data_IF_013547526203
#
_entry.id   IF_013547526203
#
_cell.length_a   1.000
_cell.length_b   1.000
_cell.length_c   1.000
_cell.angle_alpha   90.00
_cell.angle_beta   90.00
_cell.angle_gamma   90.00
#
_symmetry.space_group_name_H-M   'P 1'
#
loop_
_entity.id
_entity.type
_entity.pdbx_description
1 polymer ?
#
# COMPACT_ATOMS: atom_id res chain seq x y z
N UNK A 1 -3.90 -8.54 6.29
CA UNK A 1 -5.20 -8.80 6.56
C UNK A 1 -5.40 -10.10 7.64
N UNK A 2 -6.37 -9.84 8.78
CA UNK A 2 -6.48 -10.82 10.22
C UNK A 2 -7.54 -11.99 9.59
N UNK A 3 -7.28 -12.97 10.20
CA UNK A 3 -8.23 -13.87 10.84
C UNK A 3 -9.13 -13.47 11.94
N UNK A 4 -10.93 -13.37 11.95
CA UNK A 4 -11.72 -13.38 12.78
C UNK A 4 -11.65 -14.38 13.49
N UNK A 5 -11.36 -14.03 14.56
CA UNK A 5 -11.83 -15.20 15.79
C UNK A 5 -12.90 -15.04 16.31
N UNK A 6 -14.16 -14.34 16.47
CA UNK A 6 -15.33 -13.81 16.68
C UNK A 6 -16.47 -14.11 15.01
N UNK A 7 -17.81 -14.55 15.74
CA UNK A 7 -18.58 -14.42 14.86
C UNK A 7 -19.36 -12.58 14.81
N UNK A 8 -19.59 -12.18 13.66
CA UNK A 8 -20.17 -13.16 12.26
C UNK A 8 -18.96 -13.72 11.47
N UNK A 9 -19.04 -14.36 10.91
CA UNK A 9 -17.96 -14.82 9.90
C UNK A 9 -16.39 -15.24 10.49
N UNK A 10 -16.87 -15.72 11.90
CA UNK A 10 -15.82 -16.49 12.83
C UNK A 10 -14.76 -17.34 11.62
N UNK A 11 -13.18 -16.83 11.29
CA UNK A 11 -12.52 -17.86 10.76
C UNK A 11 -12.03 -17.03 9.32
N UNK A 12 -13.15 -16.39 8.89
CA UNK A 12 -12.16 -15.62 7.49
C UNK A 12 -11.77 -14.39 7.90
N UNK A 13 -11.18 -14.02 6.75
CA UNK A 13 -10.27 -13.15 6.69
C UNK A 13 -10.55 -11.89 6.27
N UNK A 14 -10.41 -10.56 7.21
CA UNK A 14 -11.05 -9.00 6.87
C UNK A 14 -10.12 -8.40 6.96
N UNK A 15 -10.32 -7.12 6.75
CA UNK A 15 -9.28 -5.79 6.97
C UNK A 15 -8.73 -6.05 8.70
N UNK A 16 -7.99 -5.18 9.05
CA UNK A 16 -7.92 -4.44 10.39
C UNK A 16 -8.89 -3.39 10.86
N UNK A 17 -9.53 -3.64 11.80
CA UNK A 17 -10.30 -2.41 12.05
C UNK A 17 -11.39 -2.75 12.92
N UNK A 18 -12.17 -1.77 14.22
CA UNK A 18 -12.97 -1.74 14.64
C UNK A 18 -13.42 -0.46 15.10
N UNK A 19 -14.45 -0.54 16.49
CA UNK A 19 -15.21 0.69 17.06
C UNK A 19 -14.43 1.92 17.01
N UNK A 20 -15.16 2.84 16.48
CA UNK A 20 -14.44 4.35 16.74
C UNK A 20 -14.70 4.51 18.78
N UNK A 21 -13.54 4.75 19.34
CA UNK A 21 -13.86 5.48 21.10
C UNK A 21 -14.26 6.76 21.16
N UNK A 22 -15.03 6.87 22.10
CA UNK A 22 -15.59 8.23 21.92
C UNK A 22 -14.89 9.41 22.21
N UNK A 23 -13.24 9.19 22.31
CA UNK A 23 -12.30 10.24 22.66
C UNK A 23 -11.30 10.12 21.57
N UNK A 24 -11.48 9.46 20.44
CA UNK A 24 -10.68 9.65 19.36
C UNK A 24 -11.13 10.21 17.50
N UNK A 25 -10.64 10.64 16.78
CA UNK A 25 -11.25 10.29 15.45
C UNK A 25 -10.49 9.37 14.97
N UNK A 26 -11.13 9.48 13.68
CA UNK A 26 -11.26 8.34 12.53
C UNK A 26 -9.69 8.21 12.22
N UNK A 27 -8.64 8.71 12.09
CA UNK A 27 -7.27 8.80 11.91
C UNK A 27 -6.84 7.76 13.03
N UNK A 28 -7.43 8.68 13.93
CA UNK A 28 -6.52 7.67 15.42
C UNK A 28 -6.77 6.32 15.75
N UNK A 29 -8.07 6.11 15.62
CA UNK A 29 -8.90 4.67 15.49
C UNK A 29 -8.68 3.69 14.34
N UNK A 30 -8.57 4.31 13.24
CA UNK A 30 -7.57 3.04 12.15
C UNK A 30 -5.97 3.11 12.51
N UNK A 31 -5.68 3.71 12.99
CA UNK A 31 -3.89 3.40 13.14
C UNK A 31 -3.72 2.76 14.46
N UNK A 32 -4.63 2.78 15.71
CA UNK A 32 -4.51 2.00 16.55
C UNK A 32 -5.35 0.73 16.76
N UNK A 33 -6.26 0.63 15.90
CA UNK A 33 -6.96 -0.54 15.43
C UNK A 33 -5.43 -1.48 14.58
N UNK A 34 -4.87 -0.78 13.67
CA UNK A 34 -3.90 -1.55 12.79
C UNK A 34 -3.01 -1.94 13.57
N UNK A 35 -2.29 -1.07 14.80
CA UNK A 35 -1.47 -1.79 15.28
C UNK A 35 -1.65 -2.96 16.32
N UNK A 36 -2.99 -2.89 17.23
CA UNK A 36 -3.28 -3.79 18.12
C UNK A 36 -3.72 -5.05 17.15
N UNK A 37 -4.29 -5.45 16.05
CA UNK A 37 -4.77 -6.28 15.78
C UNK A 37 -3.41 -6.78 14.27
N UNK A 38 -2.37 -6.23 14.27
CA UNK A 38 -1.35 -7.07 13.13
C UNK A 38 0.32 -6.29 13.57
N UNK A 39 0.22 -5.47 15.10
CA UNK A 39 1.59 -5.21 15.34
C UNK A 39 2.29 -3.89 14.02
N UNK A 40 1.68 -3.75 13.24
CA UNK A 40 1.86 -2.56 12.11
C UNK A 40 1.85 -0.82 12.68
N UNK A 41 2.96 -0.35 12.89
CA UNK A 41 3.05 1.28 13.28
C UNK A 41 2.76 2.30 12.02
N UNK A 42 2.58 2.83 12.11
CA UNK A 42 2.70 3.44 10.75
C UNK A 42 1.72 5.09 10.83
N UNK A 43 2.63 6.57 10.63
CA UNK A 43 1.91 7.52 10.72
C UNK A 43 0.87 7.43 9.58
N UNK A 44 1.51 7.22 8.07
CA UNK A 44 0.91 7.70 6.85
C UNK A 44 -0.36 6.53 6.78
N UNK A 45 -1.14 7.06 7.27
CA UNK A 45 -2.79 6.84 6.48
C UNK A 45 -3.47 7.49 5.98
N UNK A 46 -3.91 6.94 4.77
CA UNK A 46 -4.91 8.18 3.44
C UNK A 46 -6.55 7.20 3.76
N UNK A 47 -7.37 8.47 3.67
CA UNK A 47 -8.49 7.99 4.04
C UNK A 47 -8.89 7.91 2.47
N UNK A 48 -9.51 6.52 2.16
CA UNK A 48 -9.94 6.89 0.36
C UNK A 48 -11.59 6.42 0.28
N UNK A 49 -12.46 6.41 0.96
CA UNK A 49 -13.54 6.14 1.27
C UNK A 49 -14.31 5.50 1.88
N UNK A 50 -15.71 5.51 2.72
CA UNK A 50 -16.50 6.12 3.49
C UNK A 50 -17.68 4.77 2.97
N UNK A 51 -18.05 3.48 3.73
CA UNK A 51 -19.05 2.29 3.00
C UNK A 51 -19.82 2.32 4.14
N UNK A 52 -21.05 2.83 3.83
CA UNK A 52 -22.99 3.11 4.48
C UNK A 52 -23.83 2.11 3.17
N UNK A 53 -23.74 1.10 3.06
CA UNK A 53 -24.79 0.16 2.35
C UNK A 53 -25.23 -0.33 4.05
N UNK A 54 -26.94 -0.49 3.68
CA UNK A 54 -27.29 -0.75 5.29
C UNK A 54 -26.95 -2.33 5.74
N UNK A 55 -27.15 -3.45 4.87
CA UNK A 55 -26.90 -4.29 5.08
C UNK A 55 -25.53 -4.97 4.87
N UNK A 56 -24.45 -3.95 5.00
CA UNK A 56 -23.00 -4.56 4.91
C UNK A 56 -22.93 -5.05 6.68
N UNK A 57 -22.94 -4.82 7.27
CA UNK A 57 -23.06 -5.71 8.69
C UNK A 57 -24.14 -6.26 9.17
N UNK A 58 -24.01 -7.48 9.44
CA UNK A 58 -25.44 -7.94 9.90
C UNK A 58 -26.06 -8.10 11.22
N UNK A 59 -24.99 -7.43 12.64
CA UNK A 59 -25.31 -7.28 13.89
C UNK A 59 -26.34 -6.05 13.93
N UNK A 60 -26.05 -4.69 13.21
CA UNK A 60 -26.16 -3.42 13.29
C UNK A 60 -25.97 -2.79 11.81
N UNK A 61 -26.24 -1.26 12.19
CA UNK A 61 -26.27 -0.44 11.47
C UNK A 61 -24.90 0.39 11.10
N UNK A 62 -23.83 -0.11 10.31
CA UNK A 62 -22.33 -0.01 10.72
C UNK A 62 -21.78 1.07 9.39
N UNK A 63 -21.45 2.15 9.71
CA UNK A 63 -20.60 3.22 8.86
C UNK A 63 -19.38 2.83 8.70
N UNK A 64 -18.37 2.51 7.51
CA UNK A 64 -16.83 2.54 7.70
C UNK A 64 -16.34 3.14 7.08
N UNK A 65 -15.35 3.77 7.79
CA UNK A 65 -14.98 4.86 6.86
C UNK A 65 -13.18 3.94 6.92
N UNK A 66 -12.84 3.82 5.30
CA UNK A 66 -11.76 3.32 5.01
C UNK A 66 -10.45 3.62 4.77
N UNK A 67 -9.43 3.28 5.74
CA UNK A 67 -8.22 3.83 5.37
C UNK A 67 -6.73 2.94 4.76
N UNK A 68 -5.91 3.42 4.01
CA UNK A 68 -5.31 2.65 3.30
C UNK A 68 -3.76 3.38 3.51
N UNK A 69 -3.34 2.34 3.75
CA UNK A 69 -1.40 2.48 4.49
C UNK A 69 -0.43 1.89 3.35
N UNK A 70 0.68 2.80 2.72
CA UNK A 70 1.96 2.06 1.82
C UNK A 70 2.53 1.68 2.84
N UNK A 71 2.96 0.77 3.09
CA UNK A 71 4.28 0.04 3.89
C UNK A 71 4.88 -0.94 3.26
N UNK A 72 6.36 -0.91 3.48
CA UNK A 72 7.15 -2.03 3.46
C UNK A 72 6.68 -3.13 4.14
N UNK A 73 6.61 -4.42 3.68
CA UNK A 73 6.46 -5.76 3.81
C UNK A 73 7.17 -5.93 5.31
N UNK A 74 6.78 -6.12 6.18
CA UNK A 74 7.43 -6.34 7.88
C UNK A 74 6.88 -7.61 8.24
N UNK A 75 6.87 -7.64 9.50
CA UNK A 75 6.30 -9.15 9.85
C UNK A 75 4.99 -8.19 10.90
N UNK A 76 3.74 -9.51 10.91
CA UNK A 76 2.99 -9.28 11.44
C UNK A 76 2.49 -10.29 12.14
N UNK A 77 1.91 -9.87 13.55
CA UNK A 77 1.37 -10.91 14.68
C UNK A 77 0.09 -10.80 14.77
N UNK A 78 -0.99 -11.70 14.51
CA UNK A 78 -2.55 -11.59 15.00
C UNK A 78 -2.55 -10.71 16.70
N UNK A 79 -3.00 -10.21 16.84
CA UNK A 79 -2.96 -9.66 18.17
C UNK A 79 -4.95 -9.65 19.02
N UNK A 80 -4.66 -9.21 19.72
CA UNK A 80 -6.53 -8.98 20.69
C UNK A 80 -7.57 -10.04 19.50
N UNK A 81 -8.84 -9.47 18.85
CA UNK A 81 -9.55 -10.55 18.69
C UNK A 81 -9.09 -11.36 17.26
N UNK A 82 -7.92 -10.98 16.95
CA UNK A 82 -7.35 -11.46 15.26
C UNK A 82 -6.79 -13.00 15.62
N UNK A 83 -6.93 -13.74 15.78
CA UNK A 83 -7.05 -15.68 15.61
C UNK A 83 -5.69 -15.62 14.68
N UNK A 84 -4.85 -14.52 13.76
CA UNK A 84 -3.96 -14.84 13.21
C UNK A 84 -3.81 -13.48 11.93
N UNK A 85 -2.64 -13.00 11.47
CA UNK A 85 -2.27 -11.80 10.86
C UNK A 85 -1.50 -12.31 9.59
N UNK A 86 -1.59 -11.77 8.30
CA UNK A 86 -0.84 -12.43 6.97
C UNK A 86 -0.88 -11.37 6.04
N UNK A 87 0.11 -11.73 5.20
CA UNK A 87 0.28 -10.81 4.14
C UNK A 87 -0.22 -11.48 2.92
N UNK A 88 -1.01 -11.22 2.24
CA UNK A 88 -1.54 -11.75 0.86
C UNK A 88 -1.53 -11.22 -0.40
N UNK A 89 -0.98 -11.57 -1.47
CA UNK A 89 -0.33 -11.77 -2.52
C UNK A 89 -2.04 -11.23 -2.78
N UNK A 90 -2.01 -9.87 -3.81
CA UNK A 90 -3.23 -9.41 -3.82
C UNK A 90 -3.98 -10.39 -4.95
N UNK A 91 -3.09 -11.37 -6.11
CA UNK A 91 -3.70 -12.61 -6.94
C UNK A 91 -4.02 -13.73 -6.38
N UNK A 92 -3.99 -13.72 -4.66
CA UNK A 92 -4.11 -14.98 -3.69
C UNK A 92 -5.11 -14.68 -2.41
N UNK A 93 -6.12 -13.13 -2.67
CA UNK A 93 -6.61 -13.17 -1.73
C UNK A 93 -7.62 -13.91 -1.49
N UNK A 94 -8.28 -14.74 -0.61
CA UNK A 94 -9.23 -15.45 -0.26
C UNK A 94 -10.73 -14.34 -0.10
N UNK A 95 -11.85 -15.30 -0.09
CA UNK A 95 -12.98 -14.70 -0.01
C UNK A 95 -13.13 -13.93 1.89
N UNK A 96 -13.02 -12.39 1.46
CA UNK A 96 -13.26 -11.91 2.55
C UNK A 96 -14.46 -11.52 3.70
N UNK A 97 -14.54 -11.31 4.70
CA UNK A 97 -15.57 -11.18 5.93
C UNK A 97 -16.73 -9.83 5.31
N UNK A 98 -17.72 -9.65 5.36
CA UNK A 98 -18.71 -8.42 5.40
C UNK A 98 -18.47 -8.34 3.60
N UNK A 99 -18.77 -6.73 3.70
CA UNK A 99 -18.04 -6.35 2.22
C UNK A 99 -17.17 -6.29 1.75
N UNK A 100 -16.07 -6.46 2.73
CA UNK A 100 -14.60 -6.15 2.82
C UNK A 100 -13.78 -6.70 1.37
N UNK A 101 -14.34 -7.40 0.07
CA UNK A 101 -14.16 -7.69 -0.87
C UNK A 101 -14.44 -6.68 -1.79
N UNK A 102 -15.38 -5.30 -1.53
CA UNK A 102 -15.85 -4.09 -2.06
C UNK A 102 -14.68 -3.52 -1.81
N UNK A 103 -14.49 -3.24 -0.46
CA UNK A 103 -13.24 -2.35 0.19
C UNK A 103 -11.84 -2.37 -0.35
N UNK A 104 -11.51 -3.67 -0.94
CA UNK A 104 -10.12 -4.35 -1.70
C UNK A 104 -10.64 -3.89 -2.68
N UNK A 105 -10.99 -3.76 -3.97
CA UNK A 105 -11.58 -3.33 -4.97
C UNK A 105 -11.53 -2.03 -5.31
N UNK A 106 -12.25 -1.54 -4.23
CA UNK A 106 -12.03 0.29 -4.19
C UNK A 106 -10.74 0.79 -3.95
N UNK A 107 -9.70 -0.32 -3.17
CA UNK A 107 -8.74 0.35 -2.63
C UNK A 107 -7.64 0.37 -3.39
N UNK A 108 -7.31 -0.73 -4.32
CA UNK A 108 -6.76 -0.94 -5.67
C UNK A 108 -7.10 0.11 -6.78
N UNK A 109 -8.62 0.49 -6.86
CA UNK A 109 -8.79 1.19 -8.41
C UNK A 109 -7.75 2.49 -7.78
N UNK A 110 -8.40 3.34 -6.42
CA UNK A 110 -7.55 4.28 -6.28
C UNK A 110 -5.69 4.75 -5.75
N UNK A 111 -5.59 3.30 -5.40
CA UNK A 111 -4.09 3.45 -5.51
C UNK A 111 -3.37 2.87 -7.37
N UNK A 112 -4.45 2.42 -8.07
CA UNK A 112 -4.02 2.89 -9.28
C UNK A 112 -4.06 4.30 -10.11
N UNK A 113 -5.30 5.03 -9.56
CA UNK A 113 -5.56 6.36 -9.71
C UNK A 113 -4.15 7.35 -9.22
N UNK A 114 -3.41 6.89 -7.94
CA UNK A 114 -2.52 7.79 -7.36
C UNK A 114 -1.20 7.21 -7.66
N UNK A 115 -1.38 6.35 -8.59
CA UNK A 115 0.52 6.11 -9.27
C UNK A 115 0.47 7.12 -10.57
N UNK A 116 -0.91 7.94 -10.83
CA UNK A 116 -0.46 8.74 -12.24
C UNK A 116 -0.11 9.96 -11.06
N UNK A 117 -0.70 10.39 -10.04
CA UNK A 117 -0.14 11.92 -9.63
C UNK A 117 0.62 11.70 -8.16
N UNK A 118 1.36 10.67 -8.08
CA UNK A 118 2.29 10.17 -6.81
C UNK A 118 3.13 9.19 -7.24
N UNK A 119 4.42 9.81 -7.03
CA UNK A 119 5.79 8.47 -7.08
C UNK A 119 5.51 7.29 -6.35
N UNK A 120 4.77 6.57 -6.30
CA UNK A 120 4.22 5.80 -5.37
C UNK A 120 5.82 4.40 -5.12
N UNK A 121 6.53 4.78 -4.12
CA UNK A 121 7.57 4.12 -4.31
C UNK A 121 8.49 4.04 -3.20
N UNK A 122 8.30 5.45 -2.53
CA UNK A 122 9.01 5.96 -1.62
C UNK A 122 8.61 4.80 0.03
N UNK A 123 7.43 4.68 -0.70
CA UNK A 123 7.04 3.65 1.15
C UNK A 123 6.50 1.98 0.98
N UNK A 124 6.56 2.03 -0.48
CA UNK A 124 6.91 0.57 -0.90
C UNK A 124 7.90 -0.15 -1.55
N UNK A 125 9.62 0.59 -1.47
CA UNK A 125 10.61 0.13 -2.72
C UNK A 125 11.27 0.33 -1.11
N UNK A 126 12.39 -0.63 -1.26
CA UNK A 126 13.50 -0.69 -0.29
C UNK A 126 14.28 0.91 -0.49
N UNK A 127 15.12 1.56 0.55
CA UNK A 127 15.60 2.91 0.63
C UNK A 127 16.70 2.92 -0.82
N UNK A 128 17.15 1.74 -1.17
CA UNK A 128 18.37 1.13 -2.27
C UNK A 128 17.64 0.31 -3.21
N UNK A 129 17.15 0.94 -4.34
CA UNK A 129 16.72 0.15 -5.23
C UNK A 129 17.21 -0.14 -6.50
N UNK A 130 16.35 -0.82 -7.53
CA UNK A 130 17.22 -1.25 -8.70
C UNK A 130 15.87 -0.37 -9.90
N UNK A 131 15.93 -0.06 -11.11
CA UNK A 131 15.02 0.18 -11.81
C UNK A 131 14.07 -0.59 -12.34
N UNK A 132 14.39 -2.07 -11.99
CA UNK A 132 13.50 -3.38 -12.56
C UNK A 132 12.87 -3.56 -11.40
N UNK A 133 13.28 -3.33 -10.16
CA UNK A 133 11.91 -3.38 -8.56
C UNK A 133 11.28 -2.68 -8.98
N UNK A 134 11.57 -1.26 -9.06
CA UNK A 134 10.81 0.25 -9.53
C UNK A 134 9.80 -0.53 -10.64
N UNK A 135 10.40 -0.54 -11.92
CA UNK A 135 9.31 -1.25 -13.00
C UNK A 135 8.29 -2.39 -12.67
N UNK A 136 8.75 -3.76 -11.92
CA UNK A 136 7.77 -4.10 -11.49
C UNK A 136 6.66 -4.30 -10.55
N UNK A 137 7.14 -2.91 -9.27
CA UNK A 137 6.36 -2.34 -8.79
C UNK A 137 4.92 -1.63 -9.83
N UNK A 138 5.36 -0.57 -10.43
CA UNK A 138 4.33 -0.56 -11.41
C UNK A 138 3.56 -1.20 -12.05
N UNK A 139 4.68 -2.45 -12.82
CA UNK A 139 3.72 -3.46 -13.70
C UNK A 139 2.79 -4.47 -12.64
N UNK A 140 2.99 -3.70 -11.40
CA UNK A 140 1.88 -4.91 -10.12
C UNK A 140 0.70 -4.16 -9.72
N UNK A 141 0.84 -2.52 -9.98
CA UNK A 141 -0.12 -1.94 -9.28
C UNK A 141 -0.82 -1.77 -10.86
N UNK A 142 -0.51 -1.30 -11.63
CA UNK A 142 -1.15 -1.20 -12.81
C UNK A 142 -1.78 -2.28 -13.95
N UNK A 143 -1.41 -3.80 -13.43
CA UNK A 143 -1.79 -4.46 -14.44
C UNK A 143 -1.04 -4.36 -15.71
N UNK A 144 -0.14 -4.16 -16.11
CA UNK A 144 0.34 -3.79 -17.41
C UNK A 144 1.72 -4.05 -17.28
N UNK A 145 2.38 -4.64 -18.92
CA UNK A 145 4.02 -4.88 -18.75
C UNK A 145 4.53 -3.47 -19.48
N UNK A 146 5.52 -3.13 -19.35
CA UNK A 146 6.37 -2.30 -19.87
C UNK A 146 7.52 -2.86 -20.19
N UNK A 147 8.06 -1.62 -21.67
CA UNK A 147 9.02 -2.38 -22.32
C UNK A 147 10.14 -1.48 -21.27
N UNK A 148 11.55 -2.41 -20.98
CA UNK A 148 12.16 -2.09 -20.15
C UNK A 148 13.40 -0.54 -20.34
N UNK A 149 13.16 -0.21 -21.36
CA UNK A 149 14.37 1.31 -22.21
C UNK A 149 13.49 2.53 -22.25
N UNK A 150 12.11 2.17 -22.19
CA UNK A 150 11.22 2.78 -22.41
C UNK A 150 10.69 3.42 -20.60
N UNK A 151 10.61 2.38 -19.85
CA UNK A 151 10.22 3.13 -18.58
C UNK A 151 11.38 3.36 -18.15
N UNK A 152 12.70 3.03 -18.06
CA UNK A 152 13.63 3.95 -17.68
C UNK A 152 14.00 4.58 -17.94
N UNK A 153 14.14 5.36 -19.09
CA UNK A 153 14.00 6.42 -19.91
C UNK A 153 13.20 7.05 -18.96
N UNK A 154 11.73 7.10 -19.12
CA UNK A 154 10.57 7.98 -18.33
C UNK A 154 11.07 8.33 -16.99
N UNK A 155 11.51 6.80 -15.89
CA UNK A 155 11.48 7.07 -15.17
C UNK A 155 12.74 8.13 -14.66
N UNK A 156 14.03 7.99 -15.22
CA UNK A 156 15.21 8.84 -15.04
C UNK A 156 15.18 10.47 -15.70
N UNK A 157 13.98 11.05 -16.25
CA UNK A 157 13.66 12.02 -16.85
C UNK A 157 13.13 12.94 -15.98
N UNK A 158 12.11 12.50 -15.47
CA UNK A 158 11.12 12.81 -14.18
C UNK A 158 12.44 13.55 -13.22
N UNK A 159 13.76 12.85 -12.51
CA UNK A 159 14.52 13.37 -12.11
C UNK A 159 14.70 13.44 -10.59
N UNK A 160 13.35 12.28 -10.34
CA UNK A 160 13.12 11.76 -8.76
C UNK A 160 14.68 11.28 -8.03
N UNK A 161 15.19 10.11 -9.31
CA UNK A 161 16.13 9.29 -9.32
C UNK A 161 17.44 9.59 -8.51
N UNK A 162 18.21 9.51 -7.58
CA UNK A 162 19.60 9.56 -7.52
C UNK A 162 20.47 8.45 -7.96
N UNK A 163 21.31 8.18 -8.88
CA UNK A 163 21.98 6.70 -8.61
C UNK A 163 23.10 6.60 -7.52
N UNK A 164 23.00 5.21 -7.29
CA UNK A 164 23.56 5.12 -5.28
C UNK A 164 25.32 4.01 -6.20
N UNK A 165 25.96 4.62 -5.66
CA UNK A 165 27.38 4.21 -6.17
C UNK A 165 27.91 4.34 -7.49
N UNK A 166 28.87 4.21 -7.87
CA UNK A 166 30.06 4.28 -9.21
C UNK A 166 29.65 2.71 -9.24
N UNK A 167 29.33 2.40 -10.48
CA UNK A 167 30.14 0.88 -11.44
C UNK A 167 30.96 0.73 -11.39
N UNK A 168 31.92 -0.11 -10.88
CA UNK A 168 33.17 -0.62 -10.80
C UNK A 168 33.18 -1.26 -12.46
N UNK A 169 34.12 -0.65 -13.30
CA UNK A 169 34.49 -0.49 -14.64
C UNK A 169 35.18 -1.98 -14.79
N UNK A 170 35.74 -2.78 -13.69
CA UNK A 170 36.18 -4.19 -14.36
C UNK A 170 35.31 -5.28 -13.51
N UNK A 171 33.85 -5.07 -12.55
CA UNK A 171 33.32 -6.02 -12.61
C UNK A 171 32.89 -7.30 -13.41
N UNK A 172 33.53 -8.36 -13.75
CA UNK A 172 33.07 -9.06 -14.23
C UNK A 172 31.95 -9.85 -14.39
N UNK A 173 30.61 -9.54 -12.89
CA UNK A 173 29.68 -9.54 -13.63
C UNK A 173 28.87 -8.23 -13.31
N UNK A 174 27.76 -8.17 -14.05
CA UNK A 174 27.24 -6.95 -14.50
C UNK A 174 26.50 -6.54 -13.08
N UNK A 175 26.63 -5.55 -12.33
CA UNK A 175 25.99 -5.43 -11.35
C UNK A 175 24.75 -4.03 -11.20
N UNK A 176 23.88 -4.82 -11.13
CA UNK A 176 22.78 -3.76 -11.85
C UNK A 176 22.72 -2.04 -11.06
N UNK A 177 22.91 -0.90 -12.01
CA UNK A 177 22.89 0.61 -11.12
C UNK A 177 21.72 0.55 -10.08
N UNK A 178 21.83 1.10 -9.24
CA UNK A 178 20.87 0.96 -7.68
C UNK A 178 20.58 2.83 -7.84
N UNK A 179 19.45 2.94 -7.40
CA UNK A 179 19.03 4.09 -6.93
C UNK A 179 18.47 4.09 -5.56
N UNK A 180 18.45 5.41 -4.94
CA UNK A 180 17.05 6.17 -4.14
C UNK A 180 16.32 7.31 -4.68
N UNK A 181 15.56 7.12 -4.21
CA UNK A 181 14.62 8.78 -4.39
C UNK A 181 15.05 10.16 -3.88
N UNK A 182 14.82 11.16 -4.31
CA UNK A 182 15.22 12.71 -4.49
C UNK A 182 13.88 13.01 -3.52
N UNK A 183 13.59 13.13 -2.29
CA UNK A 183 13.00 13.81 -1.63
C UNK A 183 12.57 14.89 -1.65
N UNK A 184 13.42 15.84 -1.83
CA UNK A 184 13.36 17.34 -2.09
C UNK A 184 12.68 17.44 -3.37
N UNK A 185 12.67 16.93 -4.32
CA UNK A 185 12.13 16.53 -5.84
C UNK A 185 10.60 16.35 -6.00
N UNK A 186 10.57 15.18 -4.86
CA UNK A 186 9.45 14.33 -4.84
C UNK A 186 8.19 15.72 -4.13
N UNK A 187 8.79 16.43 -3.26
CA UNK A 187 7.93 17.11 -2.99
C UNK A 187 7.87 18.65 -3.22
N UNK A 188 8.65 19.16 -4.55
CA UNK A 188 8.35 20.46 -5.15
C UNK A 188 7.61 20.24 -6.53
N UNK A 189 7.78 18.29 -7.12
CA UNK A 189 6.66 18.06 -8.00
C UNK A 189 5.43 17.87 -7.36
N UNK A 190 5.39 17.52 -5.58
CA UNK A 190 3.79 17.35 -5.32
C UNK A 190 3.08 19.01 -5.08
N UNK A 191 3.56 19.81 -4.99
CA UNK A 191 3.33 21.15 -5.17
C UNK A 191 2.70 21.65 -6.17
N UNK A 192 4.15 21.50 -7.31
CA UNK A 192 3.73 21.95 -8.72
C UNK A 192 2.72 21.35 -9.47
N UNK A 193 2.17 20.11 -9.43
CA UNK A 193 1.46 19.06 -10.18
C UNK A 193 2.39 18.04 -10.80
N UNK A 194 1.89 17.10 -10.40
CA UNK A 194 2.48 15.79 -11.21
C UNK A 194 1.33 15.23 -12.16
N UNK A 195 2.08 14.61 -12.95
CA UNK A 195 1.29 13.62 -13.59
C UNK A 195 2.29 12.86 -14.52
N UNK A 196 2.24 11.71 -13.90
CA UNK A 196 2.91 10.45 -14.68
C UNK A 196 1.89 9.76 -15.62
N UNK A 197 1.91 9.48 -16.80
CA UNK A 197 1.95 9.22 -18.12
C UNK A 197 2.52 7.82 -18.58
N UNK A 198 1.72 6.67 -18.76
CA UNK A 198 2.49 5.75 -18.97
C UNK A 198 1.75 5.22 -19.89
#
# INVERSE_FOLDING_TARGET
MIQRGLEPFKGRWAFPGGFLKMDEDADTGARRELNEETGLDTSSITQFGTFTEVDRDPRERVITIAYMALVRKHEVQGGDDAADARWFPVSAVPPLAFDHDRILRLALERLKEQIHFKPVGFELLPEIFTLSQLQSLYEAILGVRFDRRNFAAKMLKLGLLKPMGSRPANAARRIPQTYCFKEDKYNELKQSGFRLEF
#
